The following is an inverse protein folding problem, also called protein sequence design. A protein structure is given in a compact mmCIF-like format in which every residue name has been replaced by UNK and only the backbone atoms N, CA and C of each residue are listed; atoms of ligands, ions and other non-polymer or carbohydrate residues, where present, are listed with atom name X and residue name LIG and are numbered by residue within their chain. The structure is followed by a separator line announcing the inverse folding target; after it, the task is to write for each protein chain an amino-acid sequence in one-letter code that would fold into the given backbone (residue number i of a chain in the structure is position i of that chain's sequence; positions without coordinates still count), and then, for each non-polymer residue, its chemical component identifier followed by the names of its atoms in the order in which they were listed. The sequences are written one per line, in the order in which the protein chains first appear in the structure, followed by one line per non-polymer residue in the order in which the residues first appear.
data_IF_044795498303
#
_entry.id   IF_044795498303
#
_cell.length_a   1.000
_cell.length_b   1.000
_cell.length_c   1.000
_cell.angle_alpha   90.00
_cell.angle_beta   90.00
_cell.angle_gamma   90.00
#
_symmetry.space_group_name_H-M   'P 1'
#
loop_
_entity.id
_entity.type
_entity.pdbx_description
1 polymer ?
#
# COMPACT_ATOMS: atom_id res chain seq x y z
N UNK A 1 -0.32 14.16 8.78
CA UNK A 1 -0.36 12.70 8.36
C UNK A 1 0.89 12.38 7.22
N UNK A 2 1.62 11.48 7.96
CA UNK A 2 2.64 11.14 7.11
C UNK A 2 3.09 9.99 6.18
N UNK A 3 3.77 9.77 5.26
CA UNK A 3 3.86 8.57 4.65
C UNK A 3 3.52 7.09 5.67
N UNK A 4 4.43 7.14 6.83
CA UNK A 4 3.93 5.98 7.06
C UNK A 4 2.94 5.24 7.77
N UNK A 5 2.61 6.51 8.04
CA UNK A 5 1.01 5.90 9.35
C UNK A 5 0.46 5.99 8.11
N UNK A 6 0.13 6.24 6.99
CA UNK A 6 -0.87 6.14 5.88
C UNK A 6 -0.43 4.49 5.22
N UNK A 7 1.05 4.02 5.33
CA UNK A 7 1.54 3.07 4.53
C UNK A 7 1.23 2.04 5.55
N UNK A 8 0.87 1.88 7.09
CA UNK A 8 0.68 1.29 7.76
C UNK A 8 -0.62 1.13 7.71
N UNK A 9 -1.53 1.80 7.89
CA UNK A 9 -3.19 2.05 7.43
C UNK A 9 -3.97 0.97 6.19
N UNK A 10 -3.04 1.44 5.10
CA UNK A 10 -2.81 0.85 3.76
C UNK A 10 -2.67 -0.84 4.16
N UNK A 11 -1.90 -0.95 5.02
CA UNK A 11 -1.07 -2.71 5.19
C UNK A 11 -2.42 -3.53 6.37
N UNK A 12 -2.50 -2.97 6.65
CA UNK A 12 -4.04 -3.07 7.73
C UNK A 12 -5.22 -3.43 7.06
N UNK A 13 -5.65 -2.15 5.70
CA UNK A 13 -6.99 -2.67 4.84
C UNK A 13 -6.48 -3.83 3.85
N UNK A 14 -5.44 -3.83 3.44
CA UNK A 14 -4.99 -4.92 3.02
C UNK A 14 -4.96 -6.48 3.47
N UNK A 15 -4.70 -6.36 4.63
CA UNK A 15 -4.88 -7.65 5.07
C UNK A 15 -5.97 -8.11 5.82
N UNK A 16 -6.69 -7.64 6.42
CA UNK A 16 -7.99 -7.53 7.33
C UNK A 16 -9.00 -7.70 6.47
N UNK A 17 -9.53 -6.68 5.65
CA UNK A 17 -10.61 -6.05 4.79
C UNK A 17 -11.20 -6.76 3.95
N UNK A 18 -12.77 -7.32 3.54
CA UNK A 18 -12.84 -8.18 3.13
C UNK A 18 -12.78 -7.63 1.30
N UNK A 19 -13.23 -6.17 1.20
CA UNK A 19 -12.79 -5.89 0.06
C UNK A 19 -11.77 -4.65 0.16
N UNK A 20 -10.23 -5.22 0.38
CA UNK A 20 -9.82 -3.66 0.46
C UNK A 20 -9.54 -2.94 -0.53
N UNK A 21 -10.12 -3.17 -1.91
CA UNK A 21 -9.77 -2.15 -2.88
C UNK A 21 -11.09 -1.32 -2.97
N UNK A 22 -12.50 -1.77 -2.20
CA UNK A 22 -13.62 -0.55 -1.79
C UNK A 22 -12.74 0.02 -0.75
N UNK A 23 -12.46 -0.15 0.37
CA UNK A 23 -12.06 0.36 1.18
C UNK A 23 -10.82 1.14 0.91
N UNK A 24 -10.09 1.14 0.67
CA UNK A 24 -8.89 1.29 0.12
C UNK A 24 -9.48 3.14 -0.77
N UNK A 25 -10.16 3.10 -2.15
CA UNK A 25 -10.99 4.10 -2.59
C UNK A 25 -11.86 5.17 -1.37
N UNK A 26 -12.73 4.49 -0.47
CA UNK A 26 -12.96 5.47 0.78
C UNK A 26 -12.47 6.27 1.49
N UNK A 27 -10.89 5.80 1.67
CA UNK A 27 -10.19 6.37 2.35
C UNK A 27 -9.44 7.12 1.49
N UNK A 28 -9.33 6.82 0.17
CA UNK A 28 -8.51 8.55 -0.79
C UNK A 28 -9.59 9.40 -1.03
N UNK A 29 -11.49 8.58 -1.46
CA UNK A 29 -11.95 9.89 -1.21
C UNK A 29 -12.44 10.97 -0.10
N UNK A 30 -12.35 10.37 1.14
CA UNK A 30 -11.96 11.30 2.60
C UNK A 30 -11.19 11.88 2.97
N UNK A 31 -9.70 11.51 1.92
CA UNK A 31 -8.84 12.32 2.65
C UNK A 31 -8.27 13.68 1.89
N UNK A 32 -7.85 14.74 2.38
CA UNK A 32 -7.74 16.33 2.08
C UNK A 32 -6.86 15.15 0.82
N UNK A 33 -6.73 16.93 -0.32
CA UNK A 33 -6.19 17.07 -1.49
C UNK A 33 -4.47 17.11 -0.87
N UNK A 34 -3.98 17.31 0.13
CA UNK A 34 -2.48 17.13 0.80
C UNK A 34 -2.26 15.45 1.06
N UNK A 35 -3.17 14.85 1.71
CA UNK A 35 -3.10 13.78 2.32
C UNK A 35 -3.71 12.69 0.70
N UNK A 36 -4.37 13.29 0.07
CA UNK A 36 -4.46 12.47 -1.21
C UNK A 36 -2.79 11.99 -1.97
N UNK A 37 -1.88 12.74 -1.90
CA UNK A 37 -0.50 12.87 -2.43
C UNK A 37 -0.15 11.78 -1.84
N UNK A 38 -0.39 11.88 -0.56
CA UNK A 38 0.88 10.84 0.28
C UNK A 38 -0.07 10.03 0.44
N UNK A 39 -0.93 9.30 0.23
CA UNK A 39 -1.78 8.55 0.27
C UNK A 39 -1.61 7.04 -1.03
N UNK A 40 -1.45 8.34 -2.11
CA UNK A 40 -1.14 7.65 -3.51
C UNK A 40 0.58 7.54 -3.32
N UNK A 41 1.00 8.43 -2.96
CA UNK A 41 2.36 7.96 -2.66
C UNK A 41 3.16 6.61 -1.82
N UNK A 42 2.53 6.27 -0.89
CA UNK A 42 2.43 5.07 -0.20
C UNK A 42 1.33 3.55 -0.98
N UNK A 43 0.68 4.16 -1.72
CA UNK A 43 0.38 2.95 -2.09
C UNK A 43 1.21 2.87 -3.28
N UNK A 44 1.53 3.56 -4.14
CA UNK A 44 2.95 3.03 -5.12
C UNK A 44 4.47 2.36 -3.93
N UNK A 45 4.34 3.16 -3.12
CA UNK A 45 5.59 2.48 -2.66
C UNK A 45 5.18 0.47 -2.00
N UNK A 46 4.25 0.71 -1.64
CA UNK A 46 3.42 -1.01 -1.31
C UNK A 46 3.54 -1.52 -2.54
N UNK A 47 3.14 -1.08 -3.44
CA UNK A 47 3.13 -2.14 -5.12
C UNK A 47 4.62 -2.47 -5.57
N UNK A 48 5.73 -1.34 -4.87
CA UNK A 48 7.32 -1.39 -5.24
C UNK A 48 7.49 -2.77 -4.29
N UNK A 49 7.42 -2.32 -3.19
CA UNK A 49 7.76 -3.60 -2.43
C UNK A 49 7.26 -4.71 -2.51
N UNK A 50 5.75 -5.18 -2.61
CA UNK A 50 5.92 -6.03 -2.78
C UNK A 50 6.12 -7.21 -4.75
N UNK A 51 6.59 -6.20 -5.60
CA UNK A 51 7.24 -6.64 -6.30
C UNK A 51 7.88 -6.77 -6.28
N UNK A 52 9.10 -6.34 -5.25
CA UNK A 52 10.40 -6.63 -5.55
C UNK A 52 10.66 -7.87 -4.19
N UNK A 53 9.95 -8.32 -3.71
CA UNK A 53 9.49 -9.49 -2.69
C UNK A 53 9.37 -10.58 -3.59
N UNK A 54 8.37 -10.27 -4.32
CA UNK A 54 8.07 -11.23 -5.59
C UNK A 54 9.56 -11.82 -6.32
N UNK A 55 9.91 -10.75 -7.00
CA UNK A 55 11.18 -11.26 -7.45
C UNK A 55 11.88 -11.91 -6.66
N UNK A 56 12.21 -11.41 -5.56
CA UNK A 56 13.32 -12.39 -4.70
C UNK A 56 12.97 -13.72 -4.08
N UNK A 57 11.31 -14.29 -4.10
CA UNK A 57 11.02 -14.89 -4.23
C UNK A 57 11.39 -16.03 -5.42
N UNK A 58 11.51 -15.66 -6.34
CA UNK A 58 11.38 -16.25 -7.60
C UNK A 58 12.63 -16.98 -7.96
N UNK A 59 14.26 -16.45 -7.49
CA UNK A 59 15.24 -16.86 -7.32
C UNK A 59 15.59 -17.83 -6.06
N UNK A 60 15.22 -18.92 -5.76
CA UNK A 60 15.90 -19.86 -4.80
C UNK A 60 16.89 -20.27 -5.27
N UNK A 61 17.43 -20.45 -6.42
CA UNK A 61 18.34 -21.56 -7.05
C UNK A 61 19.85 -20.60 -7.18
N UNK A 62 20.15 -19.52 -6.81
CA UNK A 62 21.19 -18.26 -6.74
C UNK A 62 22.40 -18.52 -5.78
N UNK A 63 22.42 -19.29 -4.97
CA UNK A 63 23.09 -19.88 -3.74
C UNK A 63 23.49 -20.72 -4.30
#
# INVERSE_FOLDING_TARGET
MNISHISNEIEQVLLSAERPEVKLIQMYQCSSEDQRFVFISALIGKVIAQDRMLRHKKDPTAA
#
